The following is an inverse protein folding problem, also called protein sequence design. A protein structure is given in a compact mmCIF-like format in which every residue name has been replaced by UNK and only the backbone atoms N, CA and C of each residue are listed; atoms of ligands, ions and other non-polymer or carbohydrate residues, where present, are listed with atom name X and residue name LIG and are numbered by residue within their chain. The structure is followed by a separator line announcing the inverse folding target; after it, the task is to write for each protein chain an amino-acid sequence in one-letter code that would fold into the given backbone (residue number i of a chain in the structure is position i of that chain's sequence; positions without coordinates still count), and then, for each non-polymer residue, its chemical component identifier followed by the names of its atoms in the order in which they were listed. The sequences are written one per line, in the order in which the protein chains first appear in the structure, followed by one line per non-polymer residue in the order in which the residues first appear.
data_IF_620558953208
#
_entry.id   IF_620558953208
#
_cell.length_a   1.000
_cell.length_b   1.000
_cell.length_c   1.000
_cell.angle_alpha   90.00
_cell.angle_beta   90.00
_cell.angle_gamma   90.00
#
_symmetry.space_group_name_H-M   'P 1'
#
loop_
_entity.id
_entity.type
_entity.pdbx_description
1 polymer ?
#
# COMPACT_ATOMS: atom_id res chain seq x y z
N UNK A 1 -14.77 -12.54 -5.87
CA UNK A 1 -14.08 -13.07 -6.38
C UNK A 1 -12.65 -12.35 -6.34
N UNK A 2 -11.52 -13.27 -6.24
CA UNK A 2 -10.13 -12.62 -6.19
C UNK A 2 -9.08 -13.13 -7.40
N UNK A 3 -8.70 -11.89 -8.11
CA UNK A 3 -7.50 -12.43 -9.00
C UNK A 3 -6.73 -12.07 -8.79
N UNK A 4 -5.28 -12.90 -9.06
CA UNK A 4 -4.09 -12.27 -9.08
C UNK A 4 -3.42 -12.13 -10.39
N UNK A 5 -2.72 -11.33 -11.34
CA UNK A 5 -1.38 -11.36 -11.97
C UNK A 5 -0.34 -10.92 -11.79
N UNK A 6 0.60 -11.12 -12.49
CA UNK A 6 2.04 -11.15 -11.99
C UNK A 6 2.39 -10.62 -13.64
N UNK A 7 3.49 -10.12 -14.10
CA UNK A 7 4.21 -10.05 -15.21
C UNK A 7 5.65 -9.49 -14.74
N UNK A 8 7.01 -9.91 -15.45
CA UNK A 8 8.34 -9.84 -15.48
C UNK A 8 8.49 -9.28 -17.41
N UNK A 9 9.08 -8.26 -17.86
CA UNK A 9 9.51 -7.87 -18.56
C UNK A 9 11.04 -7.29 -18.89
N UNK A 10 12.11 -7.81 -19.40
CA UNK A 10 13.03 -7.10 -20.45
C UNK A 10 12.97 -5.86 -20.50
N UNK A 11 13.35 -5.01 -19.94
CA UNK A 11 13.63 -3.38 -20.54
C UNK A 11 13.76 -3.41 -22.34
N UNK A 12 14.92 -3.75 -22.29
CA UNK A 12 15.35 -3.71 -23.80
C UNK A 12 14.95 -4.32 -25.11
N UNK A 13 13.91 -5.71 -24.13
CA UNK A 13 12.65 -6.31 -25.64
C UNK A 13 11.60 -5.50 -25.72
N UNK A 14 11.40 -4.62 -24.69
CA UNK A 14 9.99 -4.29 -24.60
C UNK A 14 10.25 -2.45 -25.68
N UNK A 15 11.42 -2.56 -25.08
CA UNK A 15 11.81 -1.16 -25.64
C UNK A 15 11.86 -1.28 -27.30
N UNK A 16 12.04 -2.71 -28.06
CA UNK A 16 12.60 -2.53 -29.66
C UNK A 16 11.41 -3.26 -29.82
N UNK A 17 10.33 -2.76 -29.04
CA UNK A 17 8.66 -3.57 -29.55
C UNK A 17 8.40 -2.00 -30.58
N UNK A 18 8.45 -1.39 -32.01
CA UNK A 18 7.90 -0.36 -32.54
C UNK A 18 6.73 -0.28 -32.55
N UNK A 19 5.61 -1.77 -32.56
CA UNK A 19 3.60 -1.58 -32.48
C UNK A 19 3.74 -1.20 -31.55
N UNK A 20 4.32 -1.04 -29.86
CA UNK A 20 3.67 -0.52 -28.54
C UNK A 20 3.41 1.21 -28.83
N UNK A 21 4.53 1.52 -29.66
CA UNK A 21 3.86 3.44 -29.33
C UNK A 21 3.40 3.79 -30.55
N UNK A 22 2.70 2.66 -31.61
CA UNK A 22 1.40 3.15 -32.08
C UNK A 22 0.27 3.84 -30.83
N UNK A 23 -0.21 4.64 -31.35
CA UNK A 23 -1.35 5.63 -30.55
C UNK A 23 -2.44 4.36 -30.85
N UNK A 24 -3.28 4.43 -29.44
CA UNK A 24 -4.39 4.10 -29.51
C UNK A 24 -4.51 2.32 -29.89
N UNK A 25 -3.21 1.52 -30.18
CA UNK A 25 -3.58 -0.22 -30.20
C UNK A 25 -3.03 -0.54 -28.54
N UNK A 26 -2.49 -0.52 -28.10
CA UNK A 26 -1.91 -1.13 -26.72
C UNK A 26 -1.71 0.33 -25.93
N UNK A 27 -1.50 1.69 -26.23
CA UNK A 27 -1.16 2.57 -24.56
C UNK A 27 -2.66 3.04 -25.70
N UNK A 28 -2.76 4.48 -24.57
CA UNK A 28 -3.41 5.49 -25.48
C UNK A 28 -2.70 6.35 -25.71
N UNK A 29 -2.86 7.06 -26.20
CA UNK A 29 -2.20 8.73 -26.64
C UNK A 29 -1.76 9.23 -25.12
N UNK A 30 -2.65 9.01 -24.20
CA UNK A 30 -2.39 10.33 -22.67
C UNK A 30 -1.34 9.10 -21.93
N UNK A 31 -1.01 8.20 -22.56
CA UNK A 31 0.04 6.69 -21.77
C UNK A 31 1.50 6.97 -22.19
N UNK A 32 0.94 7.12 -23.82
CA UNK A 32 2.20 7.12 -24.26
C UNK A 32 3.14 8.76 -24.63
N UNK A 33 2.15 9.50 -24.16
CA UNK A 33 2.81 11.36 -24.01
C UNK A 33 3.51 10.86 -22.52
N UNK A 34 2.66 10.58 -21.40
CA UNK A 34 3.64 10.58 -20.39
C UNK A 34 4.93 9.50 -20.06
N UNK A 35 4.54 8.03 -20.87
CA UNK A 35 5.90 7.50 -21.31
C UNK A 35 7.12 8.16 -21.67
N UNK A 36 7.24 9.08 -22.91
CA UNK A 36 7.62 9.84 -23.02
C UNK A 36 8.23 11.04 -22.72
N UNK A 37 7.61 11.11 -21.62
CA UNK A 37 8.37 12.56 -20.67
C UNK A 37 8.54 11.88 -19.36
N UNK A 38 8.46 10.34 -19.19
CA UNK A 38 9.36 10.53 -17.94
C UNK A 38 10.96 10.46 -17.97
N UNK A 39 11.38 10.13 -17.34
CA UNK A 39 13.05 10.46 -16.54
C UNK A 39 13.67 9.12 -16.89
N UNK A 40 13.01 7.90 -17.14
CA UNK A 40 13.57 6.74 -17.74
C UNK A 40 12.47 6.13 -18.76
N UNK A 41 12.07 6.50 -20.01
CA UNK A 41 11.21 6.54 -20.63
C UNK A 41 11.09 4.88 -21.07
N UNK A 42 12.13 4.16 -21.89
CA UNK A 42 12.25 2.50 -21.77
C UNK A 42 11.72 1.59 -20.66
N UNK A 43 11.97 2.79 -19.25
CA UNK A 43 11.82 1.85 -17.93
C UNK A 43 10.17 1.87 -17.84
N UNK A 44 9.50 3.07 -18.32
CA UNK A 44 8.32 3.59 -18.21
C UNK A 44 7.39 2.91 -18.78
N UNK A 45 7.50 2.38 -20.13
CA UNK A 45 7.37 1.54 -21.38
C UNK A 45 6.83 0.20 -20.89
N UNK A 46 8.62 -0.17 -20.38
CA UNK A 46 8.15 -1.50 -20.18
C UNK A 46 7.59 -2.08 -18.55
N UNK A 47 7.33 -0.90 -17.59
CA UNK A 47 6.04 -1.12 -16.60
C UNK A 47 4.96 -0.63 -17.08
N UNK A 48 4.52 -0.12 -18.03
CA UNK A 48 3.42 0.09 -18.25
C UNK A 48 3.08 -1.06 -19.11
N UNK A 49 3.81 -2.08 -19.82
CA UNK A 49 3.07 -3.41 -20.53
C UNK A 49 3.28 -3.95 -19.41
N UNK A 50 3.79 -4.52 -18.45
CA UNK A 50 4.17 -5.04 -17.27
C UNK A 50 2.54 -5.38 -16.72
N UNK A 51 2.07 -3.72 -16.22
CA UNK A 51 1.07 -3.72 -15.38
C UNK A 51 0.36 -4.35 -15.74
N UNK A 52 -0.65 -3.76 -17.60
CA UNK A 52 -1.41 -4.36 -18.53
C UNK A 52 -1.39 -5.70 -18.52
N UNK A 53 -0.10 -6.71 -18.81
CA UNK A 53 -0.36 -8.02 -18.84
C UNK A 53 -0.55 -8.51 -17.69
N UNK A 54 0.15 -8.26 -16.50
CA UNK A 54 -0.63 -8.16 -15.06
C UNK A 54 -1.77 -8.54 -14.89
N UNK A 55 -2.51 -7.02 -15.33
CA UNK A 55 -4.31 -6.96 -15.25
C UNK A 55 -4.64 -8.34 -16.46
N UNK A 56 -4.29 -8.49 -17.21
CA UNK A 56 -4.99 -9.20 -18.34
C UNK A 56 -4.89 -10.70 -17.99
N UNK A 57 -3.76 -11.09 -16.99
CA UNK A 57 -3.27 -12.41 -16.02
C UNK A 57 -4.91 -12.40 -14.89
N UNK A 58 -4.86 -11.20 -13.80
CA UNK A 58 -5.54 -11.37 -12.62
C UNK A 58 -7.17 -11.15 -13.12
N UNK A 59 -7.62 -10.89 -14.43
CA UNK A 59 -8.81 -10.54 -14.46
C UNK A 59 -9.88 -12.01 -15.11
N UNK A 60 -11.49 -12.27 -14.58
CA UNK A 60 -11.60 -13.38 -15.03
C UNK A 60 -12.16 -13.33 -16.39
N UNK A 61 -11.90 -14.41 -16.87
CA UNK A 61 -12.05 -15.27 -18.51
C UNK A 61 -13.54 -14.92 -18.09
N UNK A 62 -13.54 -14.18 -19.88
CA UNK A 62 -14.96 -13.63 -20.24
C UNK A 62 -15.40 -13.57 -21.80
N UNK A 63 -16.23 -13.98 -22.42
CA UNK A 63 -16.95 -14.24 -23.75
C UNK A 63 -16.58 -12.84 -24.52
N UNK A 64 -16.44 -11.62 -23.84
CA UNK A 64 -16.68 -10.21 -24.31
C UNK A 64 -15.38 -9.84 -24.59
N UNK A 65 -15.13 -9.34 -26.12
CA UNK A 65 -14.02 -8.13 -26.67
C UNK A 65 -13.15 -7.19 -25.92
N UNK A 66 -12.65 -7.11 -25.28
CA UNK A 66 -11.88 -5.42 -24.67
C UNK A 66 -10.84 -5.47 -25.56
N UNK A 67 -10.29 -4.46 -25.46
CA UNK A 67 -8.81 -3.13 -26.14
C UNK A 67 -8.36 -3.11 -25.00
N UNK A 68 -6.67 -3.42 -25.29
CA UNK A 68 -5.69 -3.00 -24.00
C UNK A 68 -5.83 -1.47 -23.69
N UNK A 69 -6.18 -0.77 -24.61
CA UNK A 69 -6.27 0.58 -24.06
C UNK A 69 -7.91 1.12 -23.38
N UNK A 70 -8.91 -0.09 -22.86
CA UNK A 70 -9.98 -0.25 -22.13
C UNK A 70 -9.33 0.19 -21.22
N UNK A 71 -8.16 -0.52 -20.52
CA UNK A 71 -7.10 -0.25 -18.91
C UNK A 71 -5.93 0.38 -19.31
N UNK A 72 -6.66 2.10 -19.40
CA UNK A 72 -5.52 3.18 -19.00
C UNK A 72 -4.79 3.16 -18.06
N UNK A 73 -3.43 2.60 -17.77
CA UNK A 73 -2.33 3.22 -16.65
C UNK A 73 -2.48 4.91 -16.29
N UNK A 74 -2.70 5.17 -15.39
CA UNK A 74 -2.62 6.64 -15.25
C UNK A 74 -1.72 6.66 -13.55
N UNK A 75 -0.90 7.27 -13.08
CA UNK A 75 -0.73 7.70 -11.93
C UNK A 75 -1.26 8.82 -11.38
N UNK A 76 -1.64 8.89 -9.56
CA UNK A 76 -1.96 9.97 -9.37
C UNK A 76 -0.74 10.96 -8.99
N UNK A 77 -1.29 11.85 -8.47
CA UNK A 77 -0.20 13.42 -8.30
C UNK A 77 0.74 13.02 -7.11
N UNK A 78 1.21 11.79 -6.70
CA UNK A 78 1.86 11.40 -5.72
C UNK A 78 2.76 10.01 -6.53
N UNK A 79 2.44 9.68 -7.43
CA UNK A 79 3.19 8.77 -8.80
C UNK A 79 3.15 7.40 -8.52
N UNK A 80 1.72 6.50 -7.39
CA UNK A 80 0.75 5.96 -7.31
C UNK A 80 0.17 5.15 -8.54
N UNK A 81 0.55 4.00 -8.98
CA UNK A 81 0.23 3.79 -10.47
C UNK A 81 -1.13 3.35 -9.74
N UNK A 82 -2.26 3.39 -11.23
CA UNK A 82 -3.57 2.85 -11.01
C UNK A 82 -4.58 3.17 -12.66
N UNK A 83 -5.36 2.01 -12.33
CA UNK A 83 -5.63 1.63 -13.63
C UNK A 83 -7.51 2.66 -13.53
N UNK A 84 -7.05 3.30 -14.68
CA UNK A 84 -8.45 4.16 -15.71
C UNK A 84 -9.55 3.05 -16.52
N UNK A 85 -9.93 2.85 -16.12
CA UNK A 85 -10.80 1.54 -16.70
C UNK A 85 -11.76 2.61 -17.81
N UNK A 86 -12.24 1.78 -19.09
CA UNK A 86 -13.12 2.05 -20.45
C UNK A 86 -13.48 1.37 -20.50
N UNK A 87 -14.82 0.97 -21.67
CA UNK A 87 -15.64 0.52 -22.24
C UNK A 87 -15.81 -0.65 -21.47
N UNK A 88 -15.70 -2.10 -22.21
CA UNK A 88 -15.88 -3.07 -21.58
C UNK A 88 -15.69 -3.82 -20.39
N UNK A 89 -14.29 -3.28 -19.98
CA UNK A 89 -13.57 -3.20 -19.00
C UNK A 89 -14.26 -2.90 -17.63
N UNK A 90 -14.48 -1.74 -17.92
CA UNK A 90 -14.86 -1.12 -16.82
C UNK A 90 -16.38 -1.58 -16.67
N UNK A 91 -17.44 -2.10 -17.76
CA UNK A 91 -18.55 -2.46 -17.58
C UNK A 91 -18.33 -3.69 -16.72
N UNK A 92 -17.23 -4.54 -17.02
CA UNK A 92 -17.21 -5.79 -16.77
C UNK A 92 -16.71 -5.52 -15.00
N UNK A 93 -16.10 -4.66 -14.38
CA UNK A 93 -15.51 -4.23 -12.69
C UNK A 93 -16.97 -4.16 -12.43
N UNK A 94 -17.56 -3.01 -12.81
CA UNK A 94 -18.83 -2.11 -12.21
C UNK A 94 -19.87 -3.43 -12.23
N UNK A 95 -20.40 -4.28 -13.00
CA UNK A 95 -21.45 -5.20 -13.07
C UNK A 95 -20.63 -6.11 -11.79
N UNK A 96 -19.23 -6.83 -11.70
CA UNK A 96 -18.69 -7.75 -10.94
C UNK A 96 -18.65 -7.16 -9.54
N UNK A 97 -18.85 -5.56 -9.28
CA UNK A 97 -18.56 -5.06 -7.96
C UNK A 97 -17.19 -5.22 -7.69
N UNK A 98 -16.00 -4.62 -8.67
CA UNK A 98 -14.42 -5.46 -8.32
C UNK A 98 -13.80 -4.43 -8.25
N UNK A 99 -12.74 -3.98 -7.79
CA UNK A 99 -11.52 -3.16 -7.49
C UNK A 99 -10.37 -3.22 -8.00
N UNK A 100 -9.45 -2.67 -8.58
CA UNK A 100 -8.22 -3.64 -9.04
C UNK A 100 -7.29 -2.25 -8.73
N UNK A 101 -6.06 -3.10 -8.09
CA UNK A 101 -5.16 -2.56 -7.29
C UNK A 101 -3.41 -3.03 -8.05
N UNK A 102 -2.84 -2.12 -8.80
CA UNK A 102 -1.43 -2.22 -9.44
C UNK A 102 -0.05 -1.75 -8.58
N UNK A 103 1.05 -2.46 -8.45
CA UNK A 103 2.24 -2.20 -8.11
C UNK A 103 3.20 -2.21 -9.37
N UNK A 104 3.96 -1.40 -9.40
CA UNK A 104 5.33 -1.54 -10.78
C UNK A 104 6.40 -0.99 -9.83
N UNK A 105 7.46 -2.13 -10.05
CA UNK A 105 8.88 -2.01 -9.52
C UNK A 105 9.81 -2.25 -11.09
N UNK A 106 11.19 -1.34 -10.82
CA UNK A 106 12.06 -1.60 -12.39
C UNK A 106 13.39 -1.55 -11.22
N UNK A 107 14.15 -2.71 -11.56
CA UNK A 107 15.48 -2.98 -11.21
C UNK A 107 16.26 -3.58 -12.01
N UNK A 108 17.64 -3.34 -12.17
CA UNK A 108 18.42 -4.32 -13.34
C UNK A 108 18.38 -4.75 -14.46
N UNK A 109 17.29 -3.73 -15.31
CA UNK A 109 16.71 -3.70 -16.59
C UNK A 109 15.69 -4.49 -16.84
N UNK A 110 15.15 -4.92 -15.94
CA UNK A 110 13.91 -5.16 -15.31
C UNK A 110 12.88 -4.87 -15.24
N UNK A 111 11.14 -4.59 -15.69
CA UNK A 111 10.04 -4.21 -15.11
C UNK A 111 9.69 -5.24 -14.54
N UNK A 112 8.70 -5.15 -13.68
CA UNK A 112 7.73 -6.35 -13.11
C UNK A 112 6.45 -5.36 -12.53
N UNK A 113 4.95 -6.01 -12.51
CA UNK A 113 4.10 -5.64 -12.03
C UNK A 113 3.38 -6.39 -11.42
N UNK A 114 2.76 -6.31 -10.39
CA UNK A 114 1.78 -7.12 -9.72
C UNK A 114 0.05 -6.46 -9.59
N UNK A 115 -0.66 -7.46 -10.01
CA UNK A 115 -2.31 -7.30 -10.01
C UNK A 115 -3.17 -7.46 -9.20
N UNK A 116 -3.57 -7.50 -8.31
CA UNK A 116 -4.80 -7.64 -7.81
C UNK A 116 -6.35 -7.16 -7.82
N UNK A 117 -6.83 -7.81 -8.31
CA UNK A 117 -8.44 -8.03 -8.36
C UNK A 117 -9.32 -8.52 -7.30
N UNK A 118 -9.99 -7.58 -6.48
CA UNK A 118 -10.58 -8.12 -5.57
C UNK A 118 -11.99 -7.34 -5.75
N UNK A 119 -13.05 -8.08 -4.96
CA UNK A 119 -14.36 -6.90 -4.56
C UNK A 119 -14.31 -5.80 -3.89
N UNK A 120 -14.69 -4.92 -4.82
CA UNK A 120 -14.51 -3.30 -4.75
C UNK A 120 -15.43 -3.07 -3.07
N UNK A 121 -14.38 -3.08 -2.45
CA UNK A 121 -14.96 -2.36 -0.90
C UNK A 121 -15.43 -1.02 -1.17
N UNK A 122 -16.98 -1.35 -0.65
CA UNK A 122 -17.50 -0.11 -0.46
C UNK A 122 -16.81 1.28 0.60
N UNK A 123 -16.31 2.37 -0.12
CA UNK A 123 -16.25 3.37 0.53
C UNK A 123 -17.07 3.14 2.11
N UNK A 124 -15.90 2.53 3.10
CA UNK A 124 -16.39 2.62 4.51
C UNK A 124 -16.85 4.55 4.68
N UNK A 125 -17.10 5.37 5.27
CA UNK A 125 -16.38 6.72 5.72
C UNK A 125 -15.82 6.63 6.54
N UNK A 126 -14.59 7.60 5.89
CA UNK A 126 -13.99 7.42 7.07
C UNK A 126 -14.99 7.91 8.25
N UNK A 127 -14.56 7.43 9.71
CA UNK A 127 -14.92 7.72 10.67
C UNK A 127 -14.34 8.94 11.38
N UNK A 128 -15.95 9.96 11.47
CA UNK A 128 -15.81 11.62 11.85
C UNK A 128 -15.35 11.33 13.61
N UNK A 129 -14.04 11.90 13.45
CA UNK A 129 -14.22 12.05 14.80
C UNK A 129 -14.62 12.54 15.26
N UNK A 130 -15.64 12.30 17.10
CA UNK A 130 -15.94 12.74 17.77
C UNK A 130 -15.42 12.40 19.23
N UNK A 131 -14.77 12.87 20.18
CA UNK A 131 -14.45 12.70 21.35
C UNK A 131 -15.30 12.03 22.40
N UNK A 132 -14.60 11.40 23.24
CA UNK A 132 -13.48 11.83 24.23
C UNK A 132 -13.38 10.41 25.31
N UNK A 133 -12.62 10.36 25.82
CA UNK A 133 -11.72 9.65 26.85
C UNK A 133 -11.96 8.29 27.14
N UNK A 134 -11.63 7.29 26.72
CA UNK A 134 -10.81 6.28 27.36
C UNK A 134 -10.37 5.13 26.34
N UNK A 135 -8.70 4.42 26.64
CA UNK A 135 -8.38 3.81 25.21
C UNK A 135 -7.66 4.23 24.08
N UNK A 136 -6.15 3.71 24.30
CA UNK A 136 -5.12 3.64 23.00
C UNK A 136 -5.35 5.25 22.43
N UNK A 137 -4.16 5.99 23.28
CA UNK A 137 -3.72 6.79 22.89
C UNK A 137 -2.64 6.96 21.66
N UNK A 138 -2.83 8.33 21.16
CA UNK A 138 -1.75 8.29 19.95
C UNK A 138 0.02 8.45 20.53
N UNK A 139 0.72 7.67 19.92
CA UNK A 139 2.41 8.18 21.01
C UNK A 139 3.53 8.55 19.94
N UNK A 140 4.71 8.66 20.17
CA UNK A 140 5.37 9.72 19.30
C UNK A 140 6.58 9.17 19.81
N UNK A 141 7.39 8.41 18.82
CA UNK A 141 8.91 8.02 18.61
C UNK A 141 9.85 8.80 18.08
N UNK A 142 10.80 9.52 18.87
CA UNK A 142 11.71 10.08 17.95
C UNK A 142 12.94 9.27 17.70
N UNK A 143 13.52 9.11 16.40
CA UNK A 143 14.54 8.34 16.07
C UNK A 143 15.55 9.12 15.04
N UNK A 144 17.22 8.50 15.52
CA UNK A 144 17.67 9.50 14.74
C UNK A 144 17.97 8.32 13.21
N UNK A 145 18.29 9.31 11.95
CA UNK A 145 18.60 8.61 10.81
C UNK A 145 19.98 7.80 10.68
N UNK A 146 20.27 6.89 10.64
CA UNK A 146 21.44 5.93 10.99
C UNK A 146 22.10 5.92 9.26
N UNK A 147 23.44 6.58 9.24
CA UNK A 147 23.82 6.27 8.00
C UNK A 147 23.58 5.53 7.07
N UNK A 148 23.27 3.97 7.66
CA UNK A 148 22.90 2.74 6.60
C UNK A 148 21.58 3.11 6.42
N UNK A 149 20.97 4.09 6.86
CA UNK A 149 19.16 4.21 5.76
C UNK A 149 19.34 5.18 4.94
N UNK A 150 19.88 5.39 5.01
CA UNK A 150 20.49 6.54 3.55
C UNK A 150 20.76 5.87 2.54
N UNK A 151 20.21 5.97 1.04
CA UNK A 151 20.44 5.96 -0.30
C UNK A 151 21.90 6.74 -0.51
N UNK A 152 22.47 6.05 -1.78
CA UNK A 152 23.36 7.22 -2.80
C UNK A 152 23.19 8.64 -2.85
N UNK A 153 22.14 8.97 -3.21
CA UNK A 153 21.52 9.91 -2.96
C UNK A 153 21.74 11.20 -1.97
N UNK A 154 21.80 10.13 -0.48
CA UNK A 154 22.10 10.77 1.05
C UNK A 154 20.27 10.63 1.62
N UNK A 155 19.42 10.05 0.99
CA UNK A 155 18.25 10.50 1.68
C UNK A 155 17.41 8.94 2.33
N UNK A 156 17.06 9.18 3.20
CA UNK A 156 16.65 7.70 3.19
C UNK A 156 15.79 7.00 2.90
N UNK A 157 15.61 5.37 2.31
CA UNK A 157 15.07 5.07 1.36
C UNK A 157 14.14 4.49 1.86
N UNK A 158 12.65 4.76 1.20
CA UNK A 158 11.49 4.19 1.22
C UNK A 158 11.43 2.97 1.82
N UNK A 159 11.85 2.17 1.10
CA UNK A 159 12.09 0.81 2.60
C UNK A 159 12.30 1.20 3.94
N UNK A 160 13.39 1.44 4.18
CA UNK A 160 13.44 2.03 5.66
C UNK A 160 12.26 2.66 6.54
N UNK A 161 11.51 3.40 5.76
CA UNK A 161 10.60 4.04 6.35
C UNK A 161 9.71 3.13 7.09
N UNK A 162 9.51 2.33 6.20
CA UNK A 162 8.78 1.07 6.65
C UNK A 162 9.33 0.57 8.14
N UNK A 163 10.78 0.41 8.67
CA UNK A 163 11.07 -0.21 9.35
C UNK A 163 10.40 1.18 10.68
N UNK A 164 11.04 2.46 10.10
CA UNK A 164 10.31 3.53 11.19
C UNK A 164 9.17 3.25 11.35
N UNK A 165 7.96 2.87 10.65
CA UNK A 165 6.63 2.96 10.92
C UNK A 165 6.55 1.42 11.99
N UNK A 166 7.11 0.65 11.51
CA UNK A 166 7.27 -0.50 12.49
C UNK A 166 7.41 -0.25 13.94
N UNK A 167 9.15 0.26 13.71
CA UNK A 167 9.65 1.11 15.34
C UNK A 167 8.46 1.69 15.90
N UNK A 168 7.45 2.63 15.47
CA UNK A 168 6.72 3.39 16.23
C UNK A 168 5.41 2.51 16.37
N UNK A 169 5.29 1.28 16.00
CA UNK A 169 3.63 0.50 16.30
C UNK A 169 4.61 -0.55 17.51
N UNK A 170 6.06 -1.37 17.27
CA UNK A 170 6.83 -1.31 18.93
C UNK A 170 6.37 -0.63 20.02
N UNK A 171 7.26 0.73 19.70
CA UNK A 171 7.02 1.72 20.79
C UNK A 171 5.50 1.93 21.52
N UNK A 172 4.49 2.09 20.43
CA UNK A 172 2.97 1.69 20.77
C UNK A 172 2.29 1.01 21.44
N UNK A 173 3.15 -0.22 21.65
CA UNK A 173 2.74 -1.32 22.39
C UNK A 173 3.04 -1.04 23.66
N UNK A 174 4.60 -0.59 23.35
CA UNK A 174 4.61 -0.58 24.95
C UNK A 174 4.45 0.46 25.76
N UNK A 175 4.36 1.56 25.14
CA UNK A 175 3.48 2.37 26.09
C UNK A 175 2.18 2.67 26.32
N UNK A 176 1.40 1.32 25.62
CA UNK A 176 -0.16 1.46 26.50
C UNK A 176 0.10 -0.20 27.43
N UNK A 177 1.56 -0.50 27.98
CA UNK A 177 1.77 -1.31 28.57
C UNK A 177 1.62 -2.62 28.04
N UNK A 178 1.27 -3.14 26.50
CA UNK A 178 1.22 -4.29 25.71
C UNK A 178 2.58 -5.71 25.64
N UNK A 179 3.12 -6.51 26.10
CA UNK A 179 4.25 -7.14 25.67
C UNK A 179 3.99 -8.22 25.04
N UNK A 180 4.15 -8.46 23.32
CA UNK A 180 4.26 -9.56 23.25
C UNK A 180 4.39 -10.93 23.74
N UNK A 181 3.48 -11.63 23.80
CA UNK A 181 3.92 -13.34 24.36
C UNK A 181 4.51 -14.75 23.86
N UNK A 182 4.30 -14.29 21.82
CA UNK A 182 4.17 -15.21 21.19
C UNK A 182 3.27 -15.95 21.23
N UNK A 183 2.44 -16.37 21.83
CA UNK A 183 1.15 -17.09 21.99
C UNK A 183 0.24 -16.80 20.69
N UNK A 184 -0.09 -15.15 21.10
CA UNK A 184 -0.72 -13.91 19.86
C UNK A 184 0.28 -13.58 19.38
N UNK A 185 0.08 -13.14 17.71
CA UNK A 185 1.11 -12.49 16.95
C UNK A 185 0.33 -11.30 15.74
N UNK A 186 0.58 -10.24 16.34
CA UNK A 186 0.35 -9.34 14.67
C UNK A 186 0.61 -9.61 13.64
N UNK A 187 0.35 -9.79 13.10
CA UNK A 187 0.56 -9.71 11.07
C UNK A 187 0.45 -8.04 10.36
N UNK A 188 1.16 -7.49 10.11
CA UNK A 188 0.93 -6.48 8.68
C UNK A 188 0.28 -7.09 7.67
N UNK A 189 -0.80 -6.84 7.61
CA UNK A 189 -1.67 -7.63 6.48
C UNK A 189 -1.75 -6.81 5.54
N UNK A 190 -1.65 -5.44 5.57
CA UNK A 190 -1.60 -4.13 4.18
C UNK A 190 -0.87 -2.74 4.82
N UNK A 191 -0.36 -2.25 3.98
CA UNK A 191 -0.19 -1.16 4.37
C UNK A 191 -0.16 -0.08 2.91
N UNK A 192 -0.60 1.00 3.39
CA UNK A 192 -1.10 2.20 2.94
C UNK A 192 -0.36 3.24 3.06
N UNK A 193 0.81 3.71 1.89
CA UNK A 193 1.64 4.71 2.28
C UNK A 193 1.99 5.70 1.32
N UNK A 194 2.19 6.87 1.67
CA UNK A 194 2.19 7.90 1.04
C UNK A 194 3.94 8.50 1.73
N UNK A 195 4.72 8.82 0.33
CA UNK A 195 6.14 9.72 0.82
C UNK A 195 5.67 10.84 0.25
N UNK A 196 5.95 11.88 0.91
CA UNK A 196 5.33 13.60 1.01
C UNK A 196 6.52 14.52 0.89
N UNK A 197 8.05 14.27 1.56
CA UNK A 197 9.05 14.58 1.38
C UNK A 197 10.19 13.77 1.34
N UNK A 198 11.52 13.97 0.70
CA UNK A 198 12.57 13.46 1.53
C UNK A 198 12.89 13.70 3.17
N UNK A 199 13.62 12.86 3.63
CA UNK A 199 14.18 12.47 4.61
C UNK A 199 15.98 12.20 4.68
N UNK A 200 16.31 13.48 5.20
CA UNK A 200 17.57 13.88 5.41
C UNK A 200 18.13 13.15 6.50
N UNK A 201 19.22 13.52 6.55
CA UNK A 201 20.19 13.20 7.99
C UNK A 201 19.79 14.10 9.17
N UNK A 202 19.12 13.58 10.37
CA UNK A 202 19.08 14.03 10.93
C UNK A 202 18.20 13.08 12.38
N UNK A 203 17.23 13.68 12.62
CA UNK A 203 16.05 13.25 13.67
C UNK A 203 15.05 12.94 12.79
N UNK A 204 14.18 11.90 12.62
CA UNK A 204 12.54 11.80 12.87
C UNK A 204 11.93 11.43 13.73
N UNK A 205 10.27 11.95 13.64
CA UNK A 205 9.55 11.82 14.71
C UNK A 205 8.22 10.94 14.20
N UNK A 206 8.24 9.17 14.53
CA UNK A 206 7.28 8.87 14.61
C UNK A 206 5.50 8.87 15.09
N UNK A 207 5.13 9.21 14.70
CA UNK A 207 3.39 9.54 15.84
C UNK A 207 2.63 7.93 14.78
N UNK A 208 1.88 7.16 16.19
CA UNK A 208 1.33 5.91 15.69
C UNK A 208 0.17 6.13 16.59
N UNK A 209 -1.13 5.88 15.83
CA UNK A 209 -2.48 6.04 16.11
C UNK A 209 -3.22 4.82 15.90
N UNK A 210 -3.52 4.16 16.80
CA UNK A 210 -4.92 3.20 16.82
C UNK A 210 -5.98 3.87 16.22
N UNK A 211 -6.52 3.97 15.28
CA UNK A 211 -7.76 4.46 14.19
C UNK A 211 -8.89 3.81 13.59
N UNK A 212 -8.94 2.24 13.93
CA UNK A 212 -10.04 1.26 13.90
C UNK A 212 -9.02 -0.26 14.44
N UNK A 213 -10.29 -0.82 15.63
CA UNK A 213 -11.31 -0.22 15.81
C UNK A 213 -11.22 1.04 17.07
N UNK A 214 -12.32 1.87 16.80
CA UNK A 214 -12.77 2.33 17.49
C UNK A 214 -13.40 2.66 18.99
N UNK A 215 -13.24 3.22 19.92
CA UNK A 215 -13.58 2.93 21.41
C UNK A 215 -15.28 2.53 21.14
N UNK A 216 -16.22 2.94 20.07
CA UNK A 216 -17.47 2.09 20.29
C UNK A 216 -17.57 0.76 19.02
N UNK A 217 -16.56 0.51 18.53
CA UNK A 217 -16.34 -0.62 17.47
C UNK A 217 -15.85 -1.47 18.35
N UNK A 218 -15.02 -1.20 19.84
CA UNK A 218 -13.98 -2.27 20.35
C UNK A 218 -15.40 -2.13 21.60
N UNK A 219 -16.09 -1.84 22.35
CA UNK A 219 -17.15 -1.98 23.16
C UNK A 219 -18.33 -2.49 22.76
N UNK A 220 -18.77 -2.43 21.37
CA UNK A 220 -19.72 -4.01 20.77
C UNK A 220 -19.46 -4.84 20.98
N UNK A 221 -19.82 -5.89 20.81
CA UNK A 221 -19.58 -7.53 21.10
C UNK A 221 -18.83 -7.73 19.47
N UNK A 222 -18.53 -7.10 19.04
CA UNK A 222 -18.00 -7.00 17.80
C UNK A 222 -17.03 -7.76 18.22
N UNK A 223 -16.64 -9.03 16.83
CA UNK A 223 -15.27 -9.74 16.92
C UNK A 223 -13.79 -9.21 16.00
N UNK A 224 -13.28 -7.92 16.70
CA UNK A 224 -12.53 -7.35 15.79
C UNK A 224 -11.09 -8.04 15.80
N UNK A 225 -11.09 -8.80 14.21
CA UNK A 225 -9.55 -9.32 13.38
C UNK A 225 -8.94 -8.46 13.18
N UNK A 226 -9.14 -7.56 12.99
CA UNK A 226 -8.26 -6.61 12.65
C UNK A 226 -8.06 -4.96 13.29
N UNK A 227 -6.81 -4.31 13.14
CA UNK A 227 -6.63 -3.66 13.44
C UNK A 227 -6.18 -2.16 12.48
N UNK A 228 -6.16 -0.76 12.93
CA UNK A 228 -5.79 -0.11 11.71
C UNK A 228 -4.93 0.78 12.60
N UNK A 229 -3.64 1.50 12.11
CA UNK A 229 -2.66 1.93 12.51
C UNK A 229 -2.23 3.41 11.53
N UNK A 230 -3.19 4.95 11.74
CA UNK A 230 -2.60 5.82 10.97
C UNK A 230 -1.29 6.08 11.23
N UNK A 231 0.09 6.29 10.85
CA UNK A 231 0.98 6.23 11.23
C UNK A 231 1.75 7.19 10.20
N UNK A 232 1.90 8.53 11.25
CA UNK A 232 3.16 9.77 10.38
C UNK A 232 4.73 10.00 10.75
N UNK A 233 5.52 10.34 9.64
CA UNK A 233 6.62 10.43 10.14
C UNK A 233 7.01 11.85 9.86
N UNK A 234 7.58 12.54 10.91
CA UNK A 234 7.67 13.98 10.95
C UNK A 234 9.13 14.54 10.57
N UNK A 235 9.24 15.90 10.24
CA UNK A 235 10.70 16.01 10.30
C UNK A 235 10.77 17.47 11.10
N UNK A 236 12.37 17.69 11.89
CA UNK A 236 11.79 19.15 12.35
C UNK A 236 11.89 20.38 11.10
N UNK A 237 11.07 21.20 11.86
CA UNK A 237 11.12 22.66 10.84
C UNK A 237 9.97 22.02 10.06
N UNK A 238 9.30 21.38 9.67
CA UNK A 238 8.42 21.04 8.48
C UNK A 238 7.03 20.79 9.09
N UNK A 239 6.08 21.52 7.99
CA UNK A 239 4.47 21.74 8.31
C UNK A 239 3.73 20.62 8.41
N UNK A 240 3.85 19.41 7.80
CA UNK A 240 3.45 18.27 7.63
C UNK A 240 4.62 17.24 7.72
N UNK A 241 3.76 15.75 7.89
CA UNK A 241 4.37 14.04 7.60
C UNK A 241 5.02 14.32 6.37
N UNK A 242 6.67 14.02 6.58
CA UNK A 242 7.15 13.27 5.11
C UNK A 242 6.99 11.97 4.91
N UNK A 243 6.66 11.24 5.71
CA UNK A 243 5.50 9.94 5.76
C UNK A 243 4.26 9.99 5.97
N UNK A 244 3.14 9.86 4.97
CA UNK A 244 1.75 8.80 6.15
C UNK A 244 1.87 7.76 5.67
N UNK A 245 1.15 6.76 6.57
CA UNK A 245 0.72 5.68 6.28
C UNK A 245 -0.43 4.87 6.80
N UNK A 246 -1.65 4.41 6.52
CA UNK A 246 -2.39 3.51 7.46
C UNK A 246 -1.78 1.92 7.15
N UNK A 247 -1.82 1.47 8.49
CA UNK A 247 -1.63 -0.04 8.08
C UNK A 247 -2.25 -0.59 9.07
N UNK A 248 -2.77 -1.91 8.10
CA UNK A 248 -3.85 -2.82 9.06
C UNK A 248 -3.27 -4.16 9.26
N UNK A 249 -2.86 -4.48 10.60
CA UNK A 249 -2.46 -5.59 11.02
C UNK A 249 -3.94 -6.68 11.35
N UNK A 250 -3.26 -7.78 11.26
CA UNK A 250 -4.65 -9.13 12.04
C UNK A 250 -4.10 -9.67 12.56
N UNK A 251 -4.37 -10.66 13.44
CA UNK A 251 -4.00 -11.40 14.91
C UNK A 251 -4.07 -12.70 14.74
N UNK A 252 -2.87 -13.61 15.14
CA UNK A 252 -3.21 -15.12 14.46
C UNK A 252 -2.79 -15.68 16.05
N UNK A 253 -3.24 -16.92 16.68
CA UNK A 253 -2.79 -17.62 17.95
C UNK A 253 -1.80 -18.83 17.28
N UNK A 254 -0.92 -18.30 17.40
CA UNK A 254 0.49 -19.07 16.93
C UNK A 254 0.69 -20.62 17.30
N UNK A 255 -0.29 -20.68 18.09
CA UNK A 255 0.09 -22.27 18.55
C UNK A 255 -1.54 -23.44 17.77
N UNK A 256 -2.38 -22.50 17.14
CA UNK A 256 -3.56 -23.35 16.60
C UNK A 256 -3.54 -22.89 14.90
N UNK A 257 -2.68 -21.94 14.57
CA UNK A 257 -2.61 -21.53 13.23
C UNK A 257 -3.86 -20.80 12.65
N UNK A 258 -4.65 -20.18 13.28
CA UNK A 258 -6.07 -19.57 12.95
C UNK A 258 -5.82 -18.25 13.52
N UNK A 259 -7.19 -17.33 12.86
CA UNK A 259 -7.39 -15.69 13.17
C UNK A 259 -7.40 -16.01 14.54
N UNK A 260 -6.94 -14.78 15.42
CA UNK A 260 -7.85 -14.63 16.73
C UNK A 260 -8.11 -13.13 17.18
N UNK A 261 -9.03 -12.57 17.84
CA UNK A 261 -9.29 -11.44 18.13
C UNK A 261 -8.10 -10.13 18.39
N UNK A 262 -8.48 -8.82 18.09
CA UNK A 262 -7.77 -7.95 18.83
C UNK A 262 -8.02 -7.89 20.68
N UNK A 263 -9.24 -8.24 20.78
CA UNK A 263 -9.18 -8.50 22.71
C UNK A 263 -8.68 -9.18 23.12
N UNK A 264 -8.84 -10.56 22.13
CA UNK A 264 -7.76 -11.83 22.60
C UNK A 264 -6.22 -11.70 22.82
N UNK A 265 -5.48 -10.97 21.82
CA UNK A 265 -4.23 -10.11 22.01
C UNK A 265 -3.84 -9.69 22.79
N UNK A 266 -4.60 -8.74 22.72
CA UNK A 266 -4.63 -7.86 24.00
C UNK A 266 -4.45 -8.29 24.82
N UNK A 267 -5.99 -8.78 25.72
CA UNK A 267 -5.95 -10.02 27.27
C UNK A 267 -4.46 -10.65 27.19
N UNK A 268 -4.17 -11.70 26.15
CA UNK A 268 -3.06 -12.31 26.39
C UNK A 268 -1.66 -11.64 26.72
N UNK A 269 -1.23 -10.17 25.90
CA UNK A 269 -0.47 -9.29 25.86
C UNK A 269 -0.31 -8.32 27.19
N UNK A 270 -1.31 -8.61 28.06
CA UNK A 270 -1.37 -7.56 29.70
C UNK A 270 -0.45 -8.17 30.35
N UNK A 271 0.63 -7.76 30.99
CA UNK A 271 1.06 -8.31 32.58
C UNK A 271 0.53 -9.08 33.04
N UNK A 272 0.81 -9.93 33.47
CA UNK A 272 -0.12 -10.71 34.78
C UNK A 272 0.01 -10.16 36.17
#
# INVERSE_FOLDING_TARGET
MTGLGHDLQQVAEVAGVSGLRAPDVFFTAAELRRIDSAQQPSQSLAGAFAAKEALFKALPRTDRTWFWTDAELVHDRHGAPAFRTHGALAELLARRGLAVHVSISHSGGFASAVVLVTPAQAARPAPSIGGTDMFFGETRLTLPVRPNDLDVLGHVNNSVALEYLESGRWHWLEEQGLVPNGETIAVVARTEIDYRAEIPRGTVEVATALVSPDAEEFEEDGVNYRARFRQRVFLPGRAGPAVEALVTVAFLDAGKRSLTTLQEFVEASRPS
#
